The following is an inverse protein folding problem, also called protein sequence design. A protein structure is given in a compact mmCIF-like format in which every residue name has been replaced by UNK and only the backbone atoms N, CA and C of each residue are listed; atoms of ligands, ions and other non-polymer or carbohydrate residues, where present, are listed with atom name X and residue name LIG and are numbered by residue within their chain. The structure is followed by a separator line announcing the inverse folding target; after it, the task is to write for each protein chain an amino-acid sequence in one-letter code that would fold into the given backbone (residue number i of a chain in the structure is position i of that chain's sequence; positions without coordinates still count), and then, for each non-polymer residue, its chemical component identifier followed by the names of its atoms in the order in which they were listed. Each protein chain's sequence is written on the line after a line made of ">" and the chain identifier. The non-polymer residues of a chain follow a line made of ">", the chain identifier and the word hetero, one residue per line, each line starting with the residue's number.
data_IF_212038547020
#
_entry.id   IF_212038547020
#
_cell.length_a   1.000
_cell.length_b   1.000
_cell.length_c   1.000
_cell.angle_alpha   90.00
_cell.angle_beta   90.00
_cell.angle_gamma   90.00
#
_symmetry.space_group_name_H-M   'P 1'
#
loop_
_entity.id
_entity.type
_entity.pdbx_description
1 polymer ?
#
# COMPACT_ATOMS: atom_id res chain seq x y z
N UNK A 1 16.69 73.20 -9.46
CA UNK A 1 15.36 72.41 -9.01
C UNK A 1 15.32 70.95 -9.55
N UNK A 2 15.60 69.94 -8.57
CA UNK A 2 15.27 69.99 -6.67
C UNK A 2 14.84 68.60 -6.76
N UNK A 3 15.95 68.27 -5.48
CA UNK A 3 15.25 67.41 -4.50
C UNK A 3 14.98 66.09 -4.73
N UNK A 4 15.59 64.80 -4.29
CA UNK A 4 15.17 63.78 -3.46
C UNK A 4 16.11 63.09 -2.60
N UNK A 5 15.62 63.31 -1.07
CA UNK A 5 16.31 63.02 -0.53
C UNK A 5 16.48 61.59 -0.72
N UNK A 6 17.77 61.04 -0.15
CA UNK A 6 17.39 59.32 0.12
C UNK A 6 17.49 59.69 1.52
N UNK A 7 16.17 58.67 2.01
CA UNK A 7 15.75 58.53 3.31
C UNK A 7 16.02 57.01 2.97
N UNK A 8 16.83 56.20 3.64
CA UNK A 8 17.52 55.22 3.71
C UNK A 8 18.61 54.55 4.06
N UNK A 9 18.91 54.98 5.08
CA UNK A 9 20.18 54.52 6.22
C UNK A 9 19.67 52.90 6.48
N UNK A 10 20.26 51.75 5.89
CA UNK A 10 19.86 50.52 6.68
C UNK A 10 20.86 49.96 5.93
N UNK A 11 22.04 48.97 6.59
CA UNK A 11 22.63 48.21 6.27
C UNK A 11 22.32 46.97 6.30
N UNK A 12 21.70 46.21 4.75
CA UNK A 12 21.76 44.59 4.68
C UNK A 12 21.75 44.61 3.08
N UNK A 13 22.95 44.80 2.24
CA UNK A 13 23.22 44.54 1.27
C UNK A 13 22.85 43.00 0.78
N UNK A 14 22.10 42.38 0.10
CA UNK A 14 22.13 40.46 -0.09
C UNK A 14 23.06 40.54 -0.49
N UNK A 15 23.80 40.77 -1.29
CA UNK A 15 25.10 40.84 -2.30
C UNK A 15 26.66 40.32 -1.40
N UNK A 16 26.48 41.30 0.00
CA UNK A 16 27.66 41.17 1.54
C UNK A 16 27.06 39.85 2.03
N UNK A 17 26.45 39.25 2.15
CA UNK A 17 25.72 37.81 3.10
C UNK A 17 25.97 37.06 2.35
N UNK A 18 26.03 37.11 1.04
CA UNK A 18 26.39 35.35 0.08
C UNK A 18 27.57 35.32 0.27
N UNK A 19 28.61 36.84 0.32
CA UNK A 19 30.38 36.40 0.49
C UNK A 19 31.15 36.23 1.46
N UNK A 20 29.98 36.39 3.04
CA UNK A 20 30.56 36.11 3.66
C UNK A 20 30.51 34.39 3.91
N UNK A 21 32.11 34.26 4.76
CA UNK A 21 32.82 32.83 4.43
C UNK A 21 31.90 32.25 5.42
N UNK A 22 31.30 32.85 6.90
CA UNK A 22 30.36 31.70 8.01
C UNK A 22 29.05 30.97 7.11
N UNK A 23 28.98 32.33 6.40
CA UNK A 23 27.45 32.13 5.48
C UNK A 23 27.51 30.97 4.16
N UNK A 24 28.57 30.91 3.50
CA UNK A 24 28.89 30.01 2.74
C UNK A 24 28.98 28.29 3.39
N UNK A 25 29.80 28.39 4.70
CA UNK A 25 30.30 27.21 5.21
C UNK A 25 29.12 26.71 6.10
N UNK A 26 27.56 27.73 6.44
CA UNK A 26 26.57 27.08 7.18
C UNK A 26 25.95 26.56 6.08
N UNK A 27 26.03 27.20 4.59
CA UNK A 27 24.78 26.88 3.52
C UNK A 27 25.51 25.11 2.85
N UNK A 28 26.75 25.30 3.00
CA UNK A 28 27.70 23.65 2.78
C UNK A 28 27.31 22.81 3.59
N UNK A 29 27.08 23.35 5.25
CA UNK A 29 27.00 22.56 5.86
C UNK A 29 25.53 21.46 5.99
N UNK A 30 24.67 22.80 5.75
CA UNK A 30 23.59 22.55 5.88
C UNK A 30 23.21 21.28 4.18
N UNK A 31 23.47 21.97 3.25
CA UNK A 31 23.84 20.64 1.81
C UNK A 31 24.39 19.44 2.15
N UNK A 32 25.41 19.30 2.83
CA UNK A 32 26.17 18.10 3.85
C UNK A 32 25.13 16.93 4.27
N UNK A 33 24.39 17.65 5.48
CA UNK A 33 23.73 17.30 6.08
C UNK A 33 22.32 16.61 5.66
N UNK A 34 21.30 17.51 4.55
CA UNK A 34 20.50 16.49 3.31
C UNK A 34 20.91 15.19 2.90
N UNK A 35 22.12 15.35 2.27
CA UNK A 35 23.04 14.50 1.62
C UNK A 35 22.55 13.37 2.19
N UNK A 36 23.63 13.28 3.64
CA UNK A 36 23.51 12.08 4.37
C UNK A 36 22.20 11.91 5.27
N UNK A 37 21.32 12.73 4.96
CA UNK A 37 20.12 12.19 5.03
C UNK A 37 19.17 10.87 4.09
N UNK A 38 19.39 11.57 2.94
CA UNK A 38 19.00 10.90 1.90
C UNK A 38 19.48 9.49 1.40
N UNK A 39 21.15 9.26 2.02
CA UNK A 39 21.81 8.23 2.06
C UNK A 39 21.72 7.30 2.80
N UNK A 40 21.03 7.65 4.50
CA UNK A 40 20.55 6.92 5.59
C UNK A 40 19.13 6.39 4.85
N UNK A 41 18.13 7.21 4.28
CA UNK A 41 16.82 7.00 3.67
C UNK A 41 17.24 5.66 2.82
N UNK A 42 17.99 5.86 1.61
CA UNK A 42 18.34 5.03 0.36
C UNK A 42 18.59 3.56 1.30
N UNK A 43 19.48 3.07 2.02
CA UNK A 43 20.27 2.36 3.17
C UNK A 43 19.51 2.15 3.91
N UNK A 44 18.14 2.54 4.38
CA UNK A 44 17.17 1.66 5.32
C UNK A 44 16.15 1.28 4.10
N UNK A 45 15.73 2.14 3.26
CA UNK A 45 15.17 0.95 1.97
C UNK A 45 15.71 0.14 1.31
N UNK A 46 16.68 0.09 1.10
CA UNK A 46 17.79 -0.85 0.89
C UNK A 46 18.09 -2.03 1.59
N UNK A 47 17.65 -1.79 2.85
CA UNK A 47 17.95 -2.84 4.21
C UNK A 47 16.39 -3.56 4.08
N UNK A 48 14.98 -2.98 3.49
CA UNK A 48 13.78 -3.30 3.82
C UNK A 48 13.59 -4.17 2.68
N UNK A 49 14.27 -3.80 1.44
CA UNK A 49 14.09 -4.74 0.29
C UNK A 49 14.36 -6.14 0.79
N UNK A 50 15.97 -6.06 1.05
CA UNK A 50 16.98 -7.30 1.42
C UNK A 50 16.33 -8.23 2.39
N UNK A 51 15.49 -8.12 3.32
CA UNK A 51 14.74 -8.66 4.24
C UNK A 51 13.32 -8.58 3.87
N UNK A 52 12.77 -8.30 3.16
CA UNK A 52 11.90 -9.06 1.98
C UNK A 52 11.60 -9.84 1.05
N UNK A 53 13.03 -9.53 0.28
CA UNK A 53 13.44 -10.95 -0.83
C UNK A 53 13.74 -12.11 -0.33
N UNK A 54 14.94 -12.09 1.12
CA UNK A 54 14.99 -13.13 1.96
C UNK A 54 13.56 -13.90 2.36
N UNK A 55 12.60 -13.01 2.82
CA UNK A 55 11.58 -13.70 2.99
C UNK A 55 10.73 -14.54 2.47
N UNK A 56 11.05 -13.70 0.89
CA UNK A 56 9.99 -14.39 -0.22
C UNK A 56 11.00 -15.55 -0.80
N UNK A 57 12.07 -15.84 -0.51
CA UNK A 57 12.41 -17.17 -1.36
C UNK A 57 12.70 -17.90 -0.46
N UNK A 58 12.21 -17.99 1.05
CA UNK A 58 11.69 -19.04 1.90
C UNK A 58 9.94 -19.63 1.98
N UNK A 59 9.44 -18.52 1.31
CA UNK A 59 7.79 -19.01 1.25
C UNK A 59 7.75 -20.37 -0.30
N UNK A 60 8.46 -20.43 -0.85
CA UNK A 60 7.77 -20.90 -2.21
C UNK A 60 7.50 -22.59 -2.00
N UNK A 61 7.95 -23.17 -0.42
CA UNK A 61 7.33 -24.65 0.01
C UNK A 61 6.98 -24.72 1.04
N UNK A 62 5.64 -23.85 1.29
CA UNK A 62 4.96 -24.46 2.35
C UNK A 62 3.85 -25.55 2.11
N UNK A 63 4.34 -26.79 2.89
CA UNK A 63 3.18 -28.01 2.39
C UNK A 63 2.00 -27.38 3.30
N UNK A 64 0.76 -27.43 2.72
CA UNK A 64 -0.38 -27.04 3.24
C UNK A 64 -1.32 -28.13 4.40
N UNK A 65 -0.69 -29.41 4.85
CA UNK A 65 -1.09 -30.28 5.53
C UNK A 65 -0.60 -30.73 7.01
N UNK A 66 -0.29 -29.77 8.02
CA UNK A 66 -0.08 -30.00 8.82
C UNK A 66 -0.80 -29.74 9.95
N UNK A 67 -1.58 -30.32 10.79
CA UNK A 67 -2.04 -30.19 11.52
C UNK A 67 -1.99 -28.65 12.29
N UNK A 68 -3.19 -28.11 12.48
CA UNK A 68 -2.36 -26.62 13.59
C UNK A 68 -2.02 -26.60 15.08
N UNK A 69 -0.70 -26.02 15.15
CA UNK A 69 -0.12 -26.32 16.46
C UNK A 69 -0.83 -24.60 16.69
N UNK A 70 -1.26 -24.87 18.33
CA UNK A 70 -1.60 -23.97 19.24
C UNK A 70 -0.79 -22.45 18.95
N UNK A 71 -2.10 -21.35 18.94
CA UNK A 71 -1.11 -19.91 18.58
C UNK A 71 -0.38 -19.63 19.24
N UNK A 72 0.72 -19.05 19.11
CA UNK A 72 1.85 -18.82 20.09
C UNK A 72 1.99 -17.76 21.08
N UNK A 73 1.90 -18.06 22.16
CA UNK A 73 1.67 -16.45 23.20
C UNK A 73 2.04 -15.38 22.86
N UNK A 74 3.53 -15.59 22.31
CA UNK A 74 3.85 -14.30 21.81
C UNK A 74 3.28 -13.47 21.13
N UNK A 75 2.17 -13.65 20.55
CA UNK A 75 1.22 -13.26 19.52
C UNK A 75 0.39 -11.77 20.45
N UNK A 76 0.25 -12.37 21.68
CA UNK A 76 -0.24 -11.33 22.75
C UNK A 76 0.17 -10.32 23.34
N UNK A 77 2.02 -9.98 23.40
CA UNK A 77 2.88 -9.19 23.82
C UNK A 77 3.27 -8.29 22.66
N UNK A 78 2.99 -8.46 21.45
CA UNK A 78 3.31 -7.87 20.52
C UNK A 78 2.41 -6.93 20.01
N UNK A 79 2.91 -5.72 20.41
CA UNK A 79 2.26 -4.70 20.46
C UNK A 79 1.74 -4.10 19.10
N UNK A 80 3.06 -4.01 18.24
CA UNK A 80 2.61 -3.60 17.10
C UNK A 80 1.77 -4.23 15.90
N UNK A 81 2.08 -5.92 16.23
CA UNK A 81 1.13 -6.45 14.85
C UNK A 81 -0.22 -5.91 15.87
N UNK A 82 -0.26 -5.95 17.29
CA UNK A 82 -1.88 -6.13 17.73
C UNK A 82 -2.24 -4.41 17.38
N UNK A 83 -1.97 -3.15 17.65
CA UNK A 83 -2.33 -2.02 16.35
C UNK A 83 -2.87 -2.05 15.50
N UNK A 84 -1.77 -3.13 14.38
CA UNK A 84 -2.10 -3.44 13.32
C UNK A 84 -3.05 -3.91 12.80
N UNK A 85 -3.40 -4.79 13.73
CA UNK A 85 -4.61 -5.76 13.76
C UNK A 85 -5.49 -5.10 13.94
N UNK A 86 -5.68 -4.46 14.55
CA UNK A 86 -6.69 -3.19 15.53
C UNK A 86 -7.06 -2.43 14.34
N UNK A 87 -6.41 -1.48 14.08
CA UNK A 87 -6.45 -0.67 12.68
C UNK A 87 -6.93 -1.53 11.86
N UNK A 88 -6.60 -2.55 11.25
CA UNK A 88 -7.26 -3.37 9.62
C UNK A 88 -8.36 -3.36 9.67
N UNK A 89 -8.86 -4.22 11.36
CA UNK A 89 -10.80 -4.52 11.31
C UNK A 89 -11.10 -3.36 11.41
N UNK A 90 -10.50 -2.27 12.31
CA UNK A 90 -11.25 -0.98 12.32
C UNK A 90 -11.84 -0.57 10.68
N UNK A 91 -10.83 -0.32 10.02
CA UNK A 91 -10.74 -0.04 8.44
C UNK A 91 -11.54 -1.41 7.41
N UNK A 92 -12.09 -2.21 8.27
CA UNK A 92 -12.60 -2.95 7.22
C UNK A 92 -14.17 -2.57 7.34
N UNK A 93 -14.06 -2.15 9.02
CA UNK A 93 -16.13 -2.24 9.08
C UNK A 93 -15.85 -0.60 8.40
N UNK A 94 -15.60 0.54 8.08
CA UNK A 94 -15.59 1.72 7.75
C UNK A 94 -16.00 0.98 5.78
N UNK A 95 -14.90 0.36 5.80
CA UNK A 95 -14.93 0.03 4.13
C UNK A 95 -16.43 -0.91 4.04
N UNK A 96 -16.82 -1.54 4.61
CA UNK A 96 -17.82 -2.38 4.27
C UNK A 96 -19.24 -1.34 4.26
N UNK A 97 -19.18 -0.22 5.46
CA UNK A 97 -20.31 0.64 5.68
C UNK A 97 -19.92 1.51 4.35
N UNK A 98 -18.69 2.38 3.32
CA UNK A 98 -18.77 3.01 2.73
C UNK A 98 -19.18 2.45 1.32
N UNK A 99 -18.87 1.04 1.09
CA UNK A 99 -19.34 0.20 0.07
C UNK A 99 -20.59 0.08 -0.26
N UNK A 100 -21.48 -0.01 1.14
CA UNK A 100 -23.05 -0.46 1.32
C UNK A 100 -23.28 1.08 0.17
N UNK A 101 -23.22 2.09 0.29
CA UNK A 101 -23.40 3.26 0.21
C UNK A 101 -23.25 3.57 -1.40
N UNK A 102 -22.05 3.28 -1.53
CA UNK A 102 -21.95 3.32 -3.07
C UNK A 102 -22.76 2.24 -3.99
N UNK A 103 -22.49 1.40 -3.27
CA UNK A 103 -23.62 0.38 -4.23
C UNK A 103 -24.49 0.47 -4.12
N UNK A 104 -25.53 0.84 -3.12
CA UNK A 104 -26.93 0.93 -3.43
C UNK A 104 -26.99 2.90 -4.01
N UNK A 105 -26.32 3.69 -4.02
CA UNK A 105 -26.29 4.64 -4.95
C UNK A 105 -25.90 4.66 -6.37
N UNK A 106 -25.55 3.27 -6.53
CA UNK A 106 -24.75 3.34 -7.98
C UNK A 106 -23.54 4.09 -8.85
N UNK A 107 -23.10 4.47 -7.73
CA UNK A 107 -22.23 5.70 -7.86
C UNK A 107 -20.44 5.01 -7.89
N UNK A 108 -20.05 4.84 -8.78
CA UNK A 108 -18.68 4.18 -9.42
C UNK A 108 -17.48 5.21 -10.03
N UNK A 109 -18.10 6.25 -10.18
CA UNK A 109 -16.84 7.21 -10.39
C UNK A 109 -17.03 8.36 -9.70
N UNK A 110 -15.65 9.57 -9.61
CA UNK A 110 -15.77 10.36 -8.89
C UNK A 110 -15.24 10.69 -7.57
N UNK A 111 -14.80 11.62 -7.27
CA UNK A 111 -14.37 11.95 -5.28
C UNK A 111 -14.43 10.92 -4.28
N UNK A 112 -15.90 10.88 -4.24
CA UNK A 112 -16.17 9.93 -3.30
C UNK A 112 -15.93 8.59 -3.50
N UNK A 113 -16.04 7.92 -4.35
CA UNK A 113 -15.53 6.61 -4.92
C UNK A 113 -14.00 6.65 -5.02
N UNK A 114 -13.34 7.83 -5.44
CA UNK A 114 -11.83 7.54 -5.07
C UNK A 114 -10.95 7.55 -3.91
N UNK A 115 -11.92 8.34 -2.60
CA UNK A 115 -11.41 7.90 -1.50
C UNK A 115 -12.33 6.76 -0.86
N UNK A 116 -12.73 6.00 -1.53
CA UNK A 116 -13.04 4.58 -1.19
C UNK A 116 -12.39 3.76 -1.46
N UNK A 117 -11.79 4.17 -2.68
CA UNK A 117 -10.36 3.07 -3.62
C UNK A 117 -9.43 3.50 -2.56
N UNK A 118 -9.13 4.62 -1.92
CA UNK A 118 -8.38 4.86 -1.25
C UNK A 118 -7.98 4.11 0.16
N UNK A 119 -9.16 3.82 0.68
CA UNK A 119 -9.71 2.88 1.98
C UNK A 119 -9.25 2.19 1.76
N UNK A 120 -9.64 1.41 0.31
CA UNK A 120 -9.49 -0.12 0.34
C UNK A 120 -8.04 -0.63 -0.17
N UNK A 121 -7.19 0.43 -0.75
CA UNK A 121 -5.71 0.38 -0.75
C UNK A 121 -5.09 0.50 0.86
N UNK A 122 -5.33 1.00 1.44
CA UNK A 122 -4.94 1.32 2.94
C UNK A 122 -5.25 0.21 3.70
N UNK A 123 -6.44 -0.70 3.63
CA UNK A 123 -6.56 -1.81 4.07
C UNK A 123 -5.94 -2.90 3.71
N UNK A 124 -5.74 -2.75 2.57
CA UNK A 124 -4.96 -4.01 1.68
C UNK A 124 -3.72 -4.08 1.91
N UNK A 125 -3.30 -3.16 1.89
CA UNK A 125 -2.06 -2.74 2.25
C UNK A 125 -1.86 -3.54 3.99
N UNK A 126 -2.69 -3.03 4.90
CA UNK A 126 -2.84 -3.72 6.22
C UNK A 126 -2.65 -4.72 6.20
N UNK A 127 -3.58 -5.72 5.35
CA UNK A 127 -3.64 -6.70 5.17
C UNK A 127 -2.45 -7.68 4.96
N UNK A 128 -1.63 -7.08 3.87
CA UNK A 128 -0.72 -7.84 3.66
C UNK A 128 0.65 -7.87 4.75
N UNK A 129 0.54 -6.79 5.29
CA UNK A 129 1.89 -6.11 6.29
C UNK A 129 1.09 -7.35 7.72
N UNK A 130 0.03 -7.57 7.88
CA UNK A 130 -0.51 -9.08 8.59
C UNK A 130 0.05 -10.32 7.95
N UNK A 131 0.26 -10.56 7.04
CA UNK A 131 0.72 -11.89 6.46
C UNK A 131 1.82 -12.84 7.26
N UNK A 132 2.92 -11.89 7.15
CA UNK A 132 4.20 -12.54 8.35
C UNK A 132 4.00 -13.16 9.48
N UNK A 133 3.25 -11.82 10.17
CA UNK A 133 2.87 -11.67 11.91
C UNK A 133 1.56 -13.44 11.97
N UNK A 134 0.51 -13.70 10.67
CA UNK A 134 -0.55 -14.53 11.27
C UNK A 134 0.61 -15.81 10.81
N UNK A 135 0.84 -15.82 9.68
CA UNK A 135 2.31 -17.06 9.01
C UNK A 135 3.24 -17.13 10.52
N UNK A 136 4.10 -16.17 11.30
CA UNK A 136 4.63 -16.23 12.25
C UNK A 136 4.27 -16.73 13.91
N UNK A 137 2.99 -16.36 13.74
CA UNK A 137 2.17 -17.12 15.31
C UNK A 137 1.32 -18.10 14.82
N UNK A 138 1.18 -18.60 13.76
CA UNK A 138 0.48 -19.70 13.44
C UNK A 138 -0.99 -19.56 13.98
N UNK A 139 -1.70 -18.41 13.53
CA UNK A 139 -2.61 -17.85 13.63
C UNK A 139 -3.69 -17.98 11.96
N UNK A 140 -3.42 -18.74 11.05
CA UNK A 140 -3.93 -19.08 9.84
C UNK A 140 -4.06 -17.60 9.70
N UNK A 141 -3.98 -17.75 7.91
CA UNK A 141 -3.43 -15.89 7.42
C UNK A 141 -5.59 -16.65 6.53
N UNK A 142 -6.09 -15.57 6.73
CA UNK A 142 -7.52 -14.97 6.79
C UNK A 142 -7.67 -15.38 5.03
N UNK A 143 -8.07 -16.31 4.68
CA UNK A 143 -8.30 -16.27 3.13
C UNK A 143 -9.48 -15.50 2.23
N UNK A 144 -10.21 -14.86 3.30
CA UNK A 144 -10.85 -13.52 3.02
C UNK A 144 -10.47 -12.55 3.25
N UNK A 145 -10.52 -11.30 2.04
CA UNK A 145 -9.51 -10.02 2.56
C UNK A 145 -10.32 -9.31 1.59
N UNK A 146 -11.39 -8.52 1.88
CA UNK A 146 -13.08 -8.01 1.46
C UNK A 146 -12.40 -6.80 0.37
N UNK A 147 -11.34 -6.09 0.77
CA UNK A 147 -10.46 -4.90 0.42
C UNK A 147 -10.05 -5.34 -1.00
N UNK A 148 -9.93 -6.51 -1.15
CA UNK A 148 -9.22 -6.91 -3.07
C UNK A 148 -10.89 -6.84 -3.48
N UNK A 149 -11.89 -7.92 -3.39
CA UNK A 149 -13.35 -8.00 -3.76
C UNK A 149 -14.06 -6.42 -4.33
N UNK A 150 -13.22 -5.69 -3.34
CA UNK A 150 -14.24 -3.95 -3.23
C UNK A 150 -13.27 -3.34 -4.56
N UNK A 151 -12.20 -3.26 -4.41
CA UNK A 151 -11.63 -2.80 -5.45
C UNK A 151 -11.81 -3.35 -7.25
N UNK A 152 -11.87 -4.78 -7.18
CA UNK A 152 -12.12 -5.40 -8.03
C UNK A 152 -13.34 -5.08 -9.06
N UNK A 153 -14.60 -5.01 -7.90
CA UNK A 153 -16.10 -4.69 -8.28
C UNK A 153 -15.78 -3.26 -8.61
N UNK A 154 -15.50 -1.83 -7.89
CA UNK A 154 -15.19 -0.63 -8.30
C UNK A 154 -14.77 -1.01 -10.06
N UNK A 155 -13.59 -1.42 -10.22
CA UNK A 155 -12.88 -1.40 -11.41
C UNK A 155 -13.67 -2.35 -12.78
N UNK A 156 -14.66 -3.19 -12.36
CA UNK A 156 -15.21 -3.87 -13.47
C UNK A 156 -16.41 -2.84 -13.21
N UNK A 157 -17.05 -2.49 -12.37
CA UNK A 157 -18.17 -1.00 -12.70
C UNK A 157 -17.71 -0.08 -13.60
N UNK A 158 -16.26 0.14 -13.21
CA UNK A 158 -16.06 1.38 -14.11
C UNK A 158 -15.04 1.28 -15.23
N UNK A 159 -15.54 -0.31 -15.61
CA UNK A 159 -15.22 -0.91 -17.06
C UNK A 159 -13.63 -1.13 -17.15
N UNK A 160 -12.75 -0.61 -16.10
CA UNK A 160 -11.51 -1.09 -16.02
C UNK A 160 -11.01 -2.53 -16.11
N UNK A 161 -11.52 -3.30 -16.49
CA UNK A 161 -11.10 -4.80 -16.60
C UNK A 161 -9.30 -5.29 -16.46
N UNK A 162 -8.82 -4.47 -16.78
CA UNK A 162 -7.25 -4.87 -16.90
C UNK A 162 -7.26 -4.50 -15.25
N UNK A 163 -7.33 -3.65 -14.58
CA UNK A 163 -7.32 -3.20 -13.67
C UNK A 163 -7.61 -3.95 -12.79
N UNK A 164 -9.19 -4.69 -12.86
CA UNK A 164 -9.76 -5.82 -11.99
C UNK A 164 -9.28 -6.69 -12.06
N UNK A 165 -8.83 -7.47 -13.20
CA UNK A 165 -7.86 -8.47 -13.28
C UNK A 165 -6.25 -8.44 -12.42
N UNK A 166 -5.90 -6.91 -12.64
CA UNK A 166 -4.49 -7.21 -11.64
C UNK A 166 -4.64 -7.47 -10.42
N UNK A 167 -5.84 -6.93 -9.47
CA UNK A 167 -6.23 -7.17 -8.25
C UNK A 167 -6.67 -8.47 -7.82
N UNK A 168 -7.49 -9.26 -8.92
CA UNK A 168 -7.35 -10.29 -8.64
C UNK A 168 -6.45 -11.67 -8.74
N UNK A 169 -5.65 -11.13 -9.62
CA UNK A 169 -4.21 -12.22 -9.73
C UNK A 169 -3.63 -11.80 -8.52
N UNK A 170 -3.31 -10.66 -8.09
CA UNK A 170 -2.30 -10.18 -6.59
C UNK A 170 -3.23 -10.66 -5.44
N UNK A 171 -4.84 -10.67 -5.27
CA UNK A 171 -5.16 -11.90 -4.34
C UNK A 171 -5.16 -13.46 -4.19
N UNK A 172 -4.48 -13.74 -5.31
CA UNK A 172 -5.02 -15.21 -5.52
C UNK A 172 -3.10 -15.85 -4.85
N UNK A 173 -2.26 -14.64 -5.45
CA UNK A 173 -1.11 -15.06 -5.44
C UNK A 173 -0.43 -15.14 -3.57
N UNK A 174 -1.57 -13.73 -2.97
CA UNK A 174 -1.28 -14.13 -1.45
C UNK A 174 -2.01 -15.04 -0.69
N UNK A 175 -3.45 -15.98 -1.77
CA UNK A 175 -3.96 -16.98 -0.57
C UNK A 175 -5.35 -16.16 -0.19
N UNK A 176 -5.63 -14.84 -0.95
CA UNK A 176 -6.80 -13.89 -0.39
C UNK A 176 -8.04 -14.60 -1.48
N UNK A 177 -8.04 -15.71 -1.47
CA UNK A 177 -8.91 -16.36 -2.61
C UNK A 177 -10.71 -15.75 -2.15
N UNK A 178 -11.27 -16.05 -0.90
CA UNK A 178 -12.64 -16.21 -0.93
C UNK A 178 -13.47 -14.84 -0.82
N UNK A 179 -14.00 -14.40 -1.68
CA UNK A 179 -14.64 -13.30 -2.38
C UNK A 179 -16.01 -13.70 -1.89
N UNK A 180 -16.71 -14.64 -1.32
CA UNK A 180 -17.42 -14.66 -1.32
C UNK A 180 -18.94 -15.43 -2.38
N UNK A 181 -18.11 -15.66 -3.19
CA UNK A 181 -18.70 -16.54 -4.57
C UNK A 181 -18.50 -17.76 -4.65
N UNK A 182 -19.38 -18.46 -4.81
CA UNK A 182 -18.92 -20.12 -5.23
C UNK A 182 -17.73 -20.42 -6.15
N UNK A 183 -17.21 -19.42 -7.09
CA UNK A 183 -15.97 -19.04 -8.02
C UNK A 183 -14.95 -18.79 -7.54
N UNK A 184 -15.09 -18.01 -6.15
CA UNK A 184 -13.82 -17.84 -5.55
C UNK A 184 -13.35 -16.29 -6.40
N UNK A 185 -12.15 -15.74 -5.95
CA UNK A 185 -11.69 -14.96 -6.79
C UNK A 185 -11.05 -15.28 -8.58
N UNK A 186 -10.99 -16.43 -8.69
CA UNK A 186 -10.36 -16.85 -9.45
C UNK A 186 -11.83 -17.28 -10.49
N UNK A 187 -13.11 -17.53 -10.32
CA UNK A 187 -13.64 -17.24 -11.14
C UNK A 187 -14.17 -15.80 -11.44
N UNK A 188 -13.91 -14.65 -10.55
CA UNK A 188 -13.96 -13.47 -10.79
C UNK A 188 -12.80 -13.19 -11.89
N UNK A 189 -11.95 -13.41 -11.94
CA UNK A 189 -11.06 -13.60 -12.41
C UNK A 189 -10.76 -14.14 -13.96
N UNK A 190 -11.64 -15.27 -13.90
CA UNK A 190 -11.78 -15.75 -15.32
C UNK A 190 -12.76 -15.07 -16.34
N UNK A 191 -14.04 -14.79 -15.37
CA UNK A 191 -15.46 -13.54 -15.88
C UNK A 191 -14.45 -12.40 -16.52
N UNK A 192 -13.05 -11.07 -15.64
CA UNK A 192 -13.07 -10.44 -15.93
C UNK A 192 -11.64 -10.53 -17.28
N UNK A 193 -10.94 -11.62 -17.50
CA UNK A 193 -10.30 -12.00 -18.55
C UNK A 193 -10.98 -12.03 -20.01
N UNK A 194 -12.17 -12.77 -19.46
CA UNK A 194 -13.14 -12.82 -21.28
C UNK A 194 -13.75 -11.34 -21.44
N UNK A 195 -14.10 -10.21 -20.43
CA UNK A 195 -14.57 -9.07 -20.30
C UNK A 195 -13.26 -7.84 -20.92
N UNK A 196 -12.12 -8.14 -20.72
CA UNK A 196 -10.69 -7.20 -21.12
C UNK A 196 -10.62 -7.64 -22.46
N UNK A 197 -10.81 -6.56 -23.22
CA UNK A 197 -10.53 -6.69 -25.07
C UNK A 197 -8.95 -6.77 -25.18
N UNK A 198 -8.23 -6.70 -24.33
CA UNK A 198 -6.50 -6.68 -24.79
C UNK A 198 -6.20 -8.39 -24.26
N UNK A 199 -5.05 -8.44 -24.53
CA UNK A 199 -4.39 -9.70 -23.79
C UNK A 199 -3.84 -9.34 -22.70
N UNK A 200 -4.38 -10.59 -21.75
CA UNK A 200 -4.16 -10.12 -20.66
C UNK A 200 -2.41 -11.08 -20.46
N UNK A 201 -1.59 -10.58 -19.68
CA UNK A 201 -0.38 -11.23 -19.32
C UNK A 201 -0.86 -13.02 -19.40
N UNK A 202 -0.05 -13.66 -19.59
CA UNK A 202 0.16 -15.27 -19.54
C UNK A 202 0.09 -15.75 -18.26
N UNK A 203 1.33 -15.24 -17.36
CA UNK A 203 1.53 -15.22 -16.37
C UNK A 203 0.09 -15.31 -15.15
N UNK A 204 -0.65 -14.19 -15.55
CA UNK A 204 -1.75 -14.47 -15.02
C UNK A 204 -2.85 -15.35 -15.59
N UNK A 205 -2.66 -16.05 -16.49
CA UNK A 205 -3.60 -16.72 -17.48
C UNK A 205 -3.27 -18.06 -16.47
N UNK A 206 -2.05 -18.56 -16.43
CA UNK A 206 -1.57 -19.55 -15.33
C UNK A 206 -2.33 -19.90 -14.08
N UNK A 207 -2.87 -18.44 -13.50
CA UNK A 207 -3.69 -18.50 -12.30
C UNK A 207 -4.84 -19.14 -12.27
N UNK A 208 -5.31 -19.79 -13.32
CA UNK A 208 -6.78 -20.39 -13.75
C UNK A 208 -6.44 -21.81 -13.80
N UNK A 209 -5.31 -22.38 -14.29
CA UNK A 209 -4.61 -23.86 -15.04
C UNK A 209 -4.77 -24.70 -13.33
#
# INVERSE_FOLDING_TARGET
>A
MGFFKSLFGGKDDPWTRWNDPKFKKSIQKAAAKKEMEKERLATQESKKKEAIEDTNLSMSQGNYNQKPSPPSSKAYTNTYFQNLQTAYYAELEELERKYSVIYNQKIYTGPKVQEFLNLCYSNKAKYEALIPYWQKYNLGVPKNAPSYKRIAMIYEKQEAYGNAVQICAEAIRIGAINDGTKGKMHGRLARLIKKCNHDVDPEIKKLLD
#
